data_IF_259721708197
#
_entry.id   IF_259721708197
#
_cell.length_a   1.000
_cell.length_b   1.000
_cell.length_c   1.000
_cell.angle_alpha   90.00
_cell.angle_beta   90.00
_cell.angle_gamma   90.00
#
_symmetry.space_group_name_H-M   'P 1'
#
loop_
_entity.id
_entity.type
_entity.pdbx_description
1 polymer ?
#
# COMPACT_ATOMS: atom_id res chain seq x y z
N UNK A 1 30.22 7.78 -28.65
CA UNK A 1 30.33 7.54 -27.42
C UNK A 1 29.02 7.91 -26.79
N UNK A 2 27.87 6.93 -26.70
CA UNK A 2 26.33 7.19 -25.93
C UNK A 2 26.67 7.92 -24.70
N UNK A 3 25.89 9.34 -24.60
CA UNK A 3 25.94 9.48 -23.56
C UNK A 3 25.13 8.51 -22.77
N UNK A 4 25.44 8.29 -21.52
CA UNK A 4 24.45 7.35 -20.20
C UNK A 4 23.36 8.36 -20.06
N UNK A 5 22.07 7.98 -20.45
CA UNK A 5 20.99 8.50 -19.99
C UNK A 5 20.88 7.85 -18.64
N UNK A 6 21.17 9.05 -17.67
CA UNK A 6 20.64 8.42 -15.56
C UNK A 6 19.25 8.57 -15.88
N UNK A 7 18.74 7.20 -16.49
CA UNK A 7 17.04 7.33 -15.90
C UNK A 7 16.81 7.63 -14.93
N UNK A 8 16.75 8.84 -14.13
CA UNK A 8 16.30 8.68 -13.03
C UNK A 8 15.13 7.80 -12.42
N UNK A 9 15.04 6.40 -12.52
CA UNK A 9 13.52 5.74 -11.72
C UNK A 9 13.09 6.33 -11.11
N UNK A 10 12.39 7.26 -11.07
CA UNK A 10 11.56 7.74 -9.70
C UNK A 10 11.16 6.46 -8.91
N UNK A 11 11.90 6.07 -8.14
CA UNK A 11 11.18 4.49 -7.04
C UNK A 11 10.04 5.70 -6.07
N UNK A 12 8.57 4.83 -5.96
CA UNK A 12 7.67 5.46 -5.21
C UNK A 12 7.52 4.74 -4.28
N UNK A 13 7.87 4.84 -2.98
CA UNK A 13 8.00 3.98 -1.62
C UNK A 13 6.54 4.58 -1.11
N UNK A 14 5.76 3.87 -0.98
CA UNK A 14 3.98 3.96 -0.26
C UNK A 14 4.22 2.68 0.95
N UNK A 15 4.28 3.39 2.48
CA UNK A 15 3.97 2.64 3.53
C UNK A 15 2.70 2.81 3.90
N UNK A 16 2.25 1.77 4.19
CA UNK A 16 0.69 2.00 4.57
C UNK A 16 1.49 1.04 6.15
N UNK A 17 0.85 1.61 7.05
CA UNK A 17 1.35 1.44 8.70
C UNK A 17 -0.08 0.59 9.35
N UNK A 18 -0.65 1.18 9.35
CA UNK A 18 -2.48 0.89 10.40
C UNK A 18 -3.31 2.07 9.67
N UNK A 19 -4.75 1.80 10.07
CA UNK A 19 -5.92 2.55 9.66
C UNK A 19 -6.96 2.23 11.36
N UNK A 20 -7.67 3.28 11.09
CA UNK A 20 -9.07 3.40 12.34
C UNK A 20 -10.06 3.18 11.74
N UNK A 21 -10.70 2.40 11.69
CA UNK A 21 -11.89 2.02 10.79
C UNK A 21 -13.11 2.06 11.95
N UNK A 22 -14.19 2.90 11.73
CA UNK A 22 -15.12 3.10 12.81
C UNK A 22 -16.39 1.98 12.03
N UNK A 23 -16.10 0.68 12.58
CA UNK A 23 -17.56 -0.06 12.23
C UNK A 23 -18.30 -0.50 13.41
N UNK A 24 -19.59 -0.39 13.55
CA UNK A 24 -20.84 -0.69 14.63
C UNK A 24 -20.26 -2.23 14.79
N UNK A 25 -19.80 -2.63 13.62
CA UNK A 25 -19.67 -4.48 14.25
C UNK A 25 -18.29 -4.98 14.49
N UNK A 26 -17.90 -5.53 15.32
CA UNK A 26 -16.47 -6.11 15.47
C UNK A 26 -15.61 -7.22 14.81
N UNK A 27 -16.59 -7.31 13.47
CA UNK A 27 -15.54 -8.51 12.45
C UNK A 27 -15.76 -7.43 11.14
N UNK A 28 -15.00 -6.23 11.25
CA UNK A 28 -14.75 -5.89 10.01
C UNK A 28 -13.54 -6.56 9.33
N UNK A 29 -13.53 -6.89 8.18
CA UNK A 29 -12.44 -7.18 7.39
C UNK A 29 -12.47 -6.37 6.49
N UNK A 30 -10.38 -5.77 6.56
CA UNK A 30 -9.96 -4.82 5.92
C UNK A 30 -9.20 -4.98 5.13
N UNK A 31 -8.23 -4.49 3.88
CA UNK A 31 -7.55 -4.57 3.19
C UNK A 31 -7.14 -3.49 2.05
N UNK A 32 -5.74 -3.08 2.05
CA UNK A 32 -5.54 -1.88 1.27
C UNK A 32 -4.87 -2.22 -0.45
N UNK A 33 -5.43 -1.16 -1.43
CA UNK A 33 -4.95 -1.42 -2.82
C UNK A 33 -4.42 -0.32 -3.08
N UNK A 34 -2.81 -0.65 -3.58
CA UNK A 34 -2.52 0.61 -4.37
C UNK A 34 -2.86 0.23 -5.50
N UNK A 35 -3.10 1.30 -5.90
CA UNK A 35 -3.53 1.26 -8.05
C UNK A 35 -2.54 2.82 -8.30
N UNK A 36 -1.12 2.68 -8.88
CA UNK A 36 -0.39 3.45 -9.72
C UNK A 36 -0.39 2.97 -11.19
N UNK A 37 -1.24 3.59 -11.76
CA UNK A 37 -1.62 3.74 -13.38
C UNK A 37 -2.02 2.36 -13.86
N UNK A 38 -0.87 1.44 -14.38
CA UNK A 38 -1.43 -0.33 -15.06
C UNK A 38 -1.00 -1.29 -13.48
N UNK A 39 -0.22 -0.13 -12.33
CA UNK A 39 0.06 -1.62 -11.59
C UNK A 39 -1.22 -1.16 -10.28
N UNK A 40 -1.47 -3.07 -10.19
CA UNK A 40 -1.68 -2.56 -8.65
C UNK A 40 -1.07 -3.81 -7.45
N UNK A 41 -0.99 -3.39 -6.43
CA UNK A 41 -0.81 -3.92 -5.19
C UNK A 41 -1.70 -4.29 -4.30
N UNK A 42 -1.91 -5.33 -3.13
CA UNK A 42 -2.56 -5.19 -2.66
C UNK A 42 -2.05 -5.61 -1.14
N UNK A 43 -2.23 -5.42 0.20
CA UNK A 43 -2.20 -5.96 1.22
C UNK A 43 -2.94 -7.16 2.10
N UNK A 44 -2.21 -8.06 2.74
CA UNK A 44 -3.06 -9.05 3.62
C UNK A 44 -4.51 -8.67 3.62
N UNK A 45 -5.77 -9.08 4.14
CA UNK A 45 -6.80 -8.95 4.67
C UNK A 45 -6.36 -9.04 6.27
N UNK A 46 -6.83 -7.95 7.12
CA UNK A 46 -6.67 -7.61 8.77
C UNK A 46 -8.37 -7.58 9.03
N UNK A 47 -8.37 -8.03 10.34
CA UNK A 47 -9.62 -7.77 10.89
C UNK A 47 -9.73 -6.67 12.04
N UNK A 48 -11.11 -6.43 12.51
CA UNK A 48 -10.70 -5.58 13.91
C UNK A 48 -10.94 -3.75 13.44
N UNK A 49 -11.24 -2.81 14.27
CA UNK A 49 -11.09 -1.53 14.44
C UNK A 49 -9.93 -1.05 14.16
N UNK A 50 -8.97 -1.74 14.13
CA UNK A 50 -7.76 -1.06 13.96
C UNK A 50 -6.60 -1.80 13.48
N UNK A 51 -6.68 -2.42 12.07
CA UNK A 51 -6.00 -2.85 11.13
C UNK A 51 -4.52 -2.57 11.31
N UNK A 52 -3.59 -3.53 11.11
CA UNK A 52 -2.32 -2.73 10.95
C UNK A 52 -1.95 -4.09 9.45
N UNK A 53 -1.10 -3.11 8.77
CA UNK A 53 -0.53 -4.00 7.84
C UNK A 53 1.05 -4.27 7.40
N UNK A 54 1.72 -2.82 8.24
CA UNK A 54 3.57 -2.14 8.01
C UNK A 54 4.03 -2.36 6.95
N UNK A 55 3.26 -2.19 5.55
CA UNK A 55 3.60 -3.22 4.58
C UNK A 55 3.99 -1.98 3.78
N UNK A 56 4.93 -1.75 2.96
CA UNK A 56 5.93 -1.11 2.06
C UNK A 56 5.58 -1.55 0.50
N UNK A 57 5.30 -0.97 -0.46
CA UNK A 57 5.11 -0.72 -1.94
C UNK A 57 6.11 -0.28 -2.74
N UNK A 58 6.47 -0.62 -3.20
CA UNK A 58 7.44 0.41 -4.31
C UNK A 58 7.61 0.52 -6.03
#
# INVERSE_FOLDING_TARGET
MPLSTSSSSLLFCVLVKCAKIQSSDNECYSYVVLKIDNVKSTTTVVTGSQPSWEQEFY
#
